data_IF_313948210891
#
_entry.id   IF_313948210891
#
_cell.length_a   1.000
_cell.length_b   1.000
_cell.length_c   1.000
_cell.angle_alpha   90.00
_cell.angle_beta   90.00
_cell.angle_gamma   90.00
#
_symmetry.space_group_name_H-M   'P 1'
#
loop_
_entity.id
_entity.type
_entity.pdbx_description
1 polymer ?
#
# COMPACT_ATOMS: atom_id res chain seq x y z
N UNK A 1 -1.54 -16.36 10.61
CA UNK A 1 -2.66 -15.80 10.57
C UNK A 1 -4.14 -17.02 9.74
N UNK A 2 -4.52 -17.80 10.68
CA UNK A 2 -5.11 -18.89 9.71
C UNK A 2 -6.77 -17.79 9.75
N UNK A 3 -7.87 -17.61 10.73
CA UNK A 3 -8.60 -16.52 10.37
C UNK A 3 -8.79 -15.98 9.44
N UNK A 4 -7.22 -14.85 9.09
CA UNK A 4 -7.09 -14.32 7.87
C UNK A 4 -7.40 -14.58 6.28
N UNK A 5 -6.44 -16.08 6.54
CA UNK A 5 -6.62 -16.49 5.22
C UNK A 5 -7.87 -17.41 4.62
N UNK A 6 -8.89 -17.52 5.75
CA UNK A 6 -10.13 -18.02 5.07
C UNK A 6 -10.99 -17.14 4.55
N UNK A 7 -10.66 -15.44 5.64
CA UNK A 7 -11.72 -14.59 5.59
C UNK A 7 -11.42 -13.97 4.09
N UNK A 8 -10.00 -14.37 3.34
CA UNK A 8 -10.11 -13.14 2.08
C UNK A 8 -9.78 -14.54 1.00
N UNK A 9 -9.39 -15.45 1.56
CA UNK A 9 -9.79 -16.96 0.23
C UNK A 9 -11.46 -16.50 0.09
N UNK A 10 -12.54 -16.93 0.84
CA UNK A 10 -13.95 -17.28 0.79
C UNK A 10 -14.59 -15.85 0.08
N UNK A 11 -13.81 -14.99 0.50
CA UNK A 11 -14.60 -13.81 0.34
C UNK A 11 -13.82 -13.04 -0.74
N UNK A 12 -12.93 -13.35 -1.85
CA UNK A 12 -12.06 -12.99 -2.79
C UNK A 12 -11.80 -11.52 -2.26
N UNK A 13 -10.89 -11.45 -1.18
CA UNK A 13 -10.41 -10.67 -0.54
C UNK A 13 -10.90 -9.44 -0.01
N UNK A 14 -12.34 -9.50 -0.23
CA UNK A 14 -13.26 -8.30 0.46
C UNK A 14 -13.64 -8.01 1.96
N UNK A 15 -13.21 -9.47 2.48
CA UNK A 15 -13.28 -9.40 4.08
C UNK A 15 -11.94 -9.67 4.67
N UNK A 16 -12.30 -9.69 6.05
CA UNK A 16 -11.00 -9.71 6.99
C UNK A 16 -10.71 -8.45 7.64
N UNK A 17 -10.01 -8.93 8.86
CA UNK A 17 -9.03 -7.85 9.71
C UNK A 17 -8.42 -7.03 9.20
N UNK A 18 -7.31 -7.61 7.95
CA UNK A 18 -6.38 -6.88 7.43
C UNK A 18 -7.23 -5.69 6.66
N UNK A 19 -8.68 -6.09 5.56
CA UNK A 19 -8.89 -5.11 5.12
C UNK A 19 -9.45 -3.98 6.17
N UNK A 20 -10.11 -4.54 6.96
CA UNK A 20 -10.84 -3.59 8.28
C UNK A 20 -9.45 -2.89 8.42
N UNK A 21 -8.39 -3.16 8.68
CA UNK A 21 -7.03 -2.47 9.49
C UNK A 21 -6.52 -1.18 8.36
N UNK A 22 -6.96 -2.04 7.12
CA UNK A 22 -6.83 -0.91 6.02
C UNK A 22 -7.58 0.46 5.83
N UNK A 23 -8.69 -0.07 6.03
CA UNK A 23 -10.04 1.66 6.41
C UNK A 23 -9.89 2.26 7.36
N UNK A 24 -9.51 1.20 8.69
CA UNK A 24 -9.00 1.83 10.34
C UNK A 24 -7.98 2.93 10.34
N UNK A 25 -6.98 2.68 9.14
CA UNK A 25 -5.88 3.72 9.04
C UNK A 25 -6.17 4.43 7.92
N UNK A 26 -7.13 4.67 6.81
CA UNK A 26 -7.53 5.20 6.20
C UNK A 26 -8.34 6.32 6.45
N UNK A 27 -9.29 6.29 7.75
CA UNK A 27 -10.10 6.78 8.57
C UNK A 27 -9.48 7.31 9.80
N UNK A 28 -8.51 7.46 9.75
CA UNK A 28 -7.13 8.27 11.31
C UNK A 28 -7.42 7.56 12.79
N UNK A 29 -7.95 6.27 12.57
CA UNK A 29 -8.47 5.54 13.80
C UNK A 29 -9.60 6.28 14.66
N UNK A 30 -10.65 7.06 13.61
CA UNK A 30 -11.58 7.55 13.95
C UNK A 30 -13.06 6.32 13.73
N UNK A 31 -13.74 6.16 15.11
CA UNK A 31 -14.77 4.95 14.67
C UNK A 31 -15.97 5.33 13.65
N UNK A 32 -16.33 6.51 14.48
CA UNK A 32 -17.51 7.06 13.67
C UNK A 32 -17.28 6.78 11.85
N UNK A 33 -16.05 7.20 11.65
CA UNK A 33 -15.65 7.26 9.68
C UNK A 33 -15.59 5.82 9.46
N UNK A 34 -14.72 4.72 10.34
CA UNK A 34 -14.90 3.28 10.10
C UNK A 34 -15.91 2.74 9.93
N UNK A 35 -16.95 3.00 11.06
CA UNK A 35 -18.26 2.52 10.62
C UNK A 35 -19.27 2.55 9.75
N UNK A 36 -19.03 3.69 9.10
CA UNK A 36 -19.98 4.47 7.97
C UNK A 36 -19.63 3.48 6.77
N UNK A 37 -18.28 3.56 6.60
CA UNK A 37 -16.73 3.10 5.28
C UNK A 37 -17.35 1.31 5.61
N UNK A 38 -17.12 0.76 6.57
CA UNK A 38 -18.17 -0.22 6.55
C UNK A 38 -19.12 -0.82 6.33
N UNK A 39 -20.29 0.56 6.69
CA UNK A 39 -21.70 0.33 6.72
C UNK A 39 -22.12 -0.90 7.58
N UNK A 40 -21.37 0.03 8.98
CA UNK A 40 -22.11 -1.04 10.06
C UNK A 40 -22.90 -0.14 10.57
N UNK A 41 -23.13 1.60 10.35
CA UNK A 41 -24.63 2.37 10.62
C UNK A 41 -25.65 1.62 9.80
N UNK A 42 -26.54 2.01 9.92
CA UNK A 42 -27.65 2.46 8.76
C UNK A 42 -27.66 4.00 8.68
N UNK A 43 -27.40 4.79 9.27
CA UNK A 43 -27.67 5.79 9.52
C UNK A 43 -26.97 7.04 10.12
N UNK A 44 -26.41 8.27 10.02
CA UNK A 44 -25.22 8.74 10.54
C UNK A 44 -24.68 8.67 12.35
N UNK A 45 -25.76 8.54 13.01
CA UNK A 45 -25.97 7.54 14.24
C UNK A 45 -26.91 6.72 15.24
N UNK A 46 -27.03 5.53 14.04
CA UNK A 46 -27.45 4.48 14.37
C UNK A 46 -26.76 3.51 14.14
N UNK A 47 -26.71 2.93 15.15
CA UNK A 47 -25.95 0.97 14.41
C UNK A 47 -26.82 0.27 14.36
N UNK A 48 -26.64 -0.49 12.92
CA UNK A 48 -27.23 -1.15 12.42
C UNK A 48 -27.80 -2.69 13.56
N UNK A 49 -29.14 -2.87 13.29
CA UNK A 49 -29.46 -4.02 14.58
C UNK A 49 -29.35 -5.35 14.00
N UNK A 50 -27.88 -5.78 14.99
CA UNK A 50 -28.22 -7.31 14.51
C UNK A 50 -28.97 -8.23 15.34
N UNK A 51 -29.55 -9.42 14.44
CA UNK A 51 -28.92 -9.96 13.45
C UNK A 51 -28.86 -9.69 12.25
N UNK A 52 -30.21 -8.83 11.98
CA UNK A 52 -31.33 -9.14 10.47
C UNK A 52 -31.01 -7.93 9.99
N UNK A 53 -30.20 -6.86 9.85
CA UNK A 53 -29.72 -5.61 8.95
C UNK A 53 -28.56 -6.14 8.25
N UNK A 54 -27.61 -7.15 9.02
CA UNK A 54 -26.25 -6.97 8.23
C UNK A 54 -26.48 -7.74 7.31
N UNK A 55 -25.56 -7.74 6.16
CA UNK A 55 -25.14 -8.16 5.15
C UNK A 55 -24.53 -9.33 4.71
N UNK A 56 -25.02 -10.38 5.01
CA UNK A 56 -23.92 -11.68 4.98
C UNK A 56 -23.24 -12.18 3.58
N UNK A 57 -23.46 -11.56 2.84
CA UNK A 57 -23.46 -11.73 1.12
C UNK A 57 -21.93 -11.42 0.50
N UNK A 58 -21.60 -11.47 -0.15
CA UNK A 58 -20.47 -10.88 -1.34
C UNK A 58 -20.74 -9.58 -1.96
N UNK A 59 -22.32 -8.86 -1.64
CA UNK A 59 -22.55 -8.01 -2.35
C UNK A 59 -22.06 -6.74 -1.02
N UNK A 60 -22.04 -7.36 0.34
CA UNK A 60 -21.38 -6.14 1.23
C UNK A 60 -19.89 -5.66 0.65
N UNK A 61 -19.70 -4.03 1.63
CA UNK A 61 -18.74 -3.69 1.15
C UNK A 61 -17.52 -4.12 2.14
N UNK A 62 -16.28 -3.44 1.40
CA UNK A 62 -15.27 -3.84 1.93
C UNK A 62 -15.14 -4.08 3.33
N UNK A 63 -14.33 -4.62 4.17
CA UNK A 63 -14.30 -4.92 5.67
C UNK A 63 -15.40 -4.88 6.39
N UNK A 64 -16.90 -5.42 5.65
CA UNK A 64 -17.93 -5.56 6.22
C UNK A 64 -18.30 -6.44 7.76
N UNK A 65 -17.20 -7.43 6.75
CA UNK A 65 -17.19 -8.59 7.99
C UNK A 65 -15.65 -9.17 8.04
N UNK A 66 -14.90 -10.15 9.22
CA UNK A 66 -15.98 -9.97 10.55
C UNK A 66 -16.57 -9.18 11.36
N UNK A 67 -17.60 -9.46 11.77
CA UNK A 67 -18.18 -8.07 12.95
C UNK A 67 -17.33 -8.10 14.25
N UNK A 68 -17.61 -6.87 14.69
CA UNK A 68 -16.59 -6.70 16.30
C UNK A 68 -17.80 -5.86 17.04
N UNK A 69 -18.09 -6.59 18.46
CA UNK A 69 -19.15 -5.87 18.82
C UNK A 69 -18.55 -4.80 19.83
N UNK A 70 -19.00 -3.39 19.19
CA UNK A 70 -18.49 -2.08 19.38
C UNK A 70 -19.67 -1.55 20.75
N UNK A 71 -20.55 -1.91 20.83
CA UNK A 71 -22.02 -1.46 21.43
C UNK A 71 -21.29 -0.66 23.17
N UNK A 72 -19.99 -1.29 23.36
CA UNK A 72 -19.13 -1.45 25.08
C UNK A 72 -17.98 -0.19 24.74
N UNK A 73 -18.02 0.18 23.09
CA UNK A 73 -17.36 0.87 22.77
C UNK A 73 -16.13 0.34 21.68
N UNK A 74 -15.63 0.97 21.26
CA UNK A 74 -14.22 0.92 19.86
C UNK A 74 -12.78 -0.10 20.33
N UNK A 75 -13.00 0.14 21.98
CA UNK A 75 -10.83 -0.48 22.32
C UNK A 75 -10.74 -1.48 21.91
N UNK A 76 -11.59 -2.60 21.68
CA UNK A 76 -11.12 -3.90 21.75
C UNK A 76 -11.03 -3.83 20.03
N UNK A 77 -11.76 -3.08 19.60
CA UNK A 77 -11.38 -2.82 17.30
C UNK A 77 -10.41 -2.25 17.29
N UNK A 78 -9.97 -0.90 18.20
CA UNK A 78 -9.02 -0.57 18.17
C UNK A 78 -7.49 -1.45 18.57
N UNK A 79 -7.19 -1.99 19.54
CA UNK A 79 -6.28 -2.91 19.81
C UNK A 79 -6.42 -4.59 18.64
N UNK A 80 -7.24 -4.52 18.58
CA UNK A 80 -7.26 -5.96 17.44
C UNK A 80 -6.30 -5.69 16.00
N UNK A 81 -6.76 -4.05 15.05
CA UNK A 81 -6.23 -3.58 14.29
C UNK A 81 -5.05 -3.20 14.64
N UNK A 82 -4.56 -2.42 15.99
CA UNK A 82 -3.20 -1.82 16.04
C UNK A 82 -2.38 -3.48 16.45
N UNK A 83 -2.80 -4.53 16.65
CA UNK A 83 -2.10 -5.43 17.08
C UNK A 83 -0.93 -6.24 15.93
N UNK A 84 0.31 -6.21 16.89
CA UNK A 84 1.45 -6.73 15.88
C UNK A 84 1.41 -8.02 15.45
N UNK A 85 0.25 -8.85 15.53
CA UNK A 85 0.35 -9.94 14.65
C UNK A 85 -0.44 -9.42 13.35
N UNK A 86 -0.64 -8.56 13.03
CA UNK A 86 -0.64 -8.35 11.47
C UNK A 86 -0.06 -7.41 10.93
N UNK A 87 1.12 -6.66 11.38
CA UNK A 87 2.76 -6.72 10.91
C UNK A 87 3.51 -7.99 10.41
N UNK A 88 3.40 -7.91 9.18
CA UNK A 88 4.47 -9.23 8.78
C UNK A 88 6.57 -8.95 9.28
N UNK A 89 6.61 -9.78 10.03
CA UNK A 89 7.59 -9.94 10.39
C UNK A 89 8.33 -9.70 9.17
N UNK A 90 9.11 -8.74 9.10
CA UNK A 90 10.15 -8.17 8.35
C UNK A 90 11.34 -9.37 8.33
N UNK A 91 11.18 -9.67 7.20
CA UNK A 91 12.13 -10.61 6.76
C UNK A 91 13.76 -10.26 7.38
N UNK A 92 14.57 -10.73 8.24
CA UNK A 92 16.03 -10.12 8.48
C UNK A 92 16.12 -10.08 6.75
N UNK A 93 16.69 -8.90 6.34
CA UNK A 93 17.25 -8.71 5.28
C UNK A 93 19.00 -9.62 5.96
N UNK A 94 19.09 -10.28 5.55
CA UNK A 94 20.54 -10.92 5.35
C UNK A 94 21.81 -9.42 5.50
N UNK A 95 21.96 -9.32 6.90
CA UNK A 95 22.84 -8.44 7.14
C UNK A 95 24.59 -9.30 7.15
N UNK A 96 24.75 -9.25 6.25
CA UNK A 96 26.61 -9.80 6.36
C UNK A 96 26.94 -9.93 4.78
N UNK A 97 27.42 -8.61 4.42
CA UNK A 97 28.57 -8.74 3.68
C UNK A 97 29.59 -8.14 3.92
N UNK A 98 30.71 -8.46 3.54
CA UNK A 98 32.40 -7.84 4.04
C UNK A 98 32.54 -6.61 2.98
N UNK A 99 32.15 -5.13 3.55
CA UNK A 99 32.89 -4.81 2.44
C UNK A 99 34.13 -4.22 2.89
N UNK A 100 34.67 -4.72 1.53
CA UNK A 100 36.47 -4.41 2.05
C UNK A 100 36.86 -3.07 1.80
N UNK A 101 37.65 -2.20 2.75
CA UNK A 101 38.12 -1.06 2.75
C UNK A 101 39.13 -1.04 1.72
N UNK A 102 39.25 -0.11 0.50
CA UNK A 102 40.61 -0.07 -0.06
C UNK A 102 40.42 1.17 -1.03
N UNK A 103 40.88 2.29 -0.59
CA UNK A 103 40.61 3.79 -0.87
C UNK A 103 42.34 3.66 -1.87
N UNK A 104 42.84 3.87 -3.10
CA UNK A 104 43.98 4.17 -3.80
C UNK A 104 43.76 5.05 -4.77
N UNK A 105 43.77 6.32 -4.90
CA UNK A 105 44.50 7.12 -5.85
C UNK A 105 45.40 7.24 -6.53
N UNK A 106 45.23 6.78 -7.91
CA UNK A 106 46.31 6.86 -8.74
C UNK A 106 46.05 8.05 -9.47
N UNK A 107 47.03 9.09 -9.57
CA UNK A 107 47.39 10.09 -9.95
C UNK A 107 48.55 10.10 -10.23
N UNK A 108 48.83 9.91 -11.71
CA UNK A 108 50.06 10.48 -12.53
C UNK A 108 50.54 9.84 -13.57
N UNK A 109 50.72 10.62 -14.69
CA UNK A 109 51.30 10.31 -15.85
C UNK A 109 51.17 10.10 -17.04
N UNK A 110 51.80 11.21 -17.85
CA UNK A 110 51.96 11.58 -19.10
C UNK A 110 51.57 11.79 -20.35
N UNK A 111 51.42 12.48 -21.55
CA UNK A 111 51.51 12.67 -22.21
C UNK A 111 52.63 12.40 -23.48
N UNK A 112 53.06 12.94 -25.14
CA UNK A 112 51.61 12.99 -25.96
C UNK A 112 52.04 12.34 -27.38
N UNK A 113 50.69 12.35 -28.42
CA UNK A 113 50.76 12.69 -29.72
C UNK A 113 50.76 11.93 -30.71
N UNK A 114 49.70 11.76 -31.39
CA UNK A 114 49.45 12.13 -32.74
C UNK A 114 48.05 11.92 -33.38
N UNK A 115 47.51 12.94 -34.18
CA UNK A 115 47.84 13.35 -35.42
C UNK A 115 46.60 13.13 -36.21
N UNK A 116 45.80 14.25 -36.89
CA UNK A 116 45.14 13.74 -38.04
C UNK A 116 43.71 13.16 -38.04
N UNK A 117 42.76 13.41 -38.80
CA UNK A 117 42.36 14.53 -40.06
C UNK A 117 40.83 15.27 -39.89
N UNK A 118 40.53 16.53 -40.71
CA UNK A 118 39.48 16.80 -40.60
C UNK A 118 38.20 16.24 -41.20
N UNK A 119 37.27 17.05 -40.82
CA UNK A 119 35.85 16.74 -42.00
C UNK A 119 34.61 17.27 -40.68
N UNK A 120 34.34 18.33 -41.43
CA UNK A 120 33.10 19.42 -42.15
C UNK A 120 31.88 19.08 -41.57
N UNK A 121 31.12 19.30 -41.14
CA UNK A 121 30.57 20.74 -41.50
C UNK A 121 28.49 20.11 -41.29
N UNK A 122 27.43 20.90 -41.01
CA UNK A 122 26.32 21.31 -40.97
C UNK A 122 25.32 19.67 -40.78
N UNK A 123 23.90 20.63 -40.35
CA UNK A 123 23.24 21.49 -39.99
C UNK A 123 21.95 20.97 -39.76
N UNK A 124 21.42 21.15 -38.50
CA UNK A 124 20.00 22.29 -39.24
C UNK A 124 18.70 21.45 -38.59
N UNK A 125 18.00 21.99 -38.00
CA UNK A 125 16.46 21.26 -38.32
C UNK A 125 15.39 21.40 -37.32
N UNK A 126 14.98 21.97 -36.69
CA UNK A 126 13.78 22.62 -36.06
C UNK A 126 12.24 21.45 -36.67
N UNK A 127 11.34 21.67 -35.43
CA UNK A 127 9.71 22.23 -35.39
C UNK A 127 9.20 20.98 -36.08
N UNK A 128 7.60 20.75 -36.23
CA UNK A 128 6.37 20.66 -35.12
C UNK A 128 5.51 20.36 -35.54
N UNK A 129 3.98 20.24 -35.12
CA UNK A 129 3.06 20.53 -35.61
C UNK A 129 1.88 18.75 -36.06
N UNK A 130 1.13 18.81 -35.24
CA UNK A 130 -0.32 18.93 -35.54
C UNK A 130 -0.76 17.71 -36.86
N UNK A 131 -2.09 16.64 -36.14
CA UNK A 131 -2.82 16.29 -37.08
C UNK A 131 -3.64 15.95 -36.62
N UNK A 132 -5.11 16.93 -36.16
CA UNK A 132 -6.39 15.62 -35.65
C UNK A 132 -7.33 15.28 -36.94
N UNK A 133 -8.17 14.44 -36.63
CA UNK A 133 -8.33 13.45 -37.69
C UNK A 133 -9.33 12.57 -36.72
N UNK A 134 -10.45 12.12 -36.86
CA UNK A 134 -11.82 12.57 -37.19
C UNK A 134 -12.87 12.78 -36.22
#
# INVERSE_FOLDING_TARGET
NTIEGLWQFYSKGKFGFVAQRKIWRQCRSEFARFAEEVSWFTDKWQNRNWPDEFIYDLTAPVGHLPLTNCIRGSQVLEELLNHPAFEKKKAAAPKGGPKKSGLSLLAMGGAPRQSSARGHILAGGSSSSSGRRL
#
